data_IF_136127472849
#
_entry.id   IF_136127472849
#
_cell.length_a   1.000
_cell.length_b   1.000
_cell.length_c   1.000
_cell.angle_alpha   90.00
_cell.angle_beta   90.00
_cell.angle_gamma   90.00
#
_symmetry.space_group_name_H-M   'P 1'
#
loop_
_entity.id
_entity.type
_entity.pdbx_description
1 polymer ?
#
# COMPACT_ATOMS: atom_id res chain seq x y z
N UNK A 1 -6.10 -8.22 6.67
CA UNK A 1 -5.60 -7.68 7.78
C UNK A 1 -4.06 -7.92 8.23
N UNK A 2 -2.89 -7.50 8.32
CA UNK A 2 -1.61 -7.50 8.13
C UNK A 2 -0.81 -8.98 8.40
N UNK A 3 -1.39 -9.19 9.58
CA UNK A 3 -0.46 -10.73 10.40
C UNK A 3 -1.04 -11.62 8.58
N UNK A 4 -2.48 -11.88 8.46
CA UNK A 4 -2.58 -12.38 7.68
C UNK A 4 -1.68 -12.46 6.46
N UNK A 5 -1.47 -11.43 6.07
CA UNK A 5 -0.12 -11.47 4.92
C UNK A 5 1.10 -12.43 5.11
N UNK A 6 1.75 -11.75 6.43
CA UNK A 6 2.93 -12.46 6.96
C UNK A 6 2.78 -13.79 6.54
N UNK A 7 1.97 -14.31 7.53
CA UNK A 7 2.00 -16.02 7.06
C UNK A 7 2.14 -16.28 5.40
N UNK A 8 1.46 -15.87 4.33
CA UNK A 8 0.90 -15.68 3.44
C UNK A 8 2.63 -15.53 2.89
N UNK A 9 3.75 -15.09 3.10
CA UNK A 9 4.90 -14.63 2.70
C UNK A 9 5.71 -15.77 3.76
N UNK A 10 5.40 -16.87 4.23
CA UNK A 10 6.06 -17.89 5.03
C UNK A 10 6.86 -17.44 5.70
N UNK A 11 6.90 -16.49 6.96
CA UNK A 11 7.18 -15.69 7.66
C UNK A 11 6.46 -16.84 9.14
N UNK A 12 7.45 -17.44 9.75
CA UNK A 12 7.29 -18.58 11.09
C UNK A 12 6.28 -17.79 11.92
N UNK A 13 5.51 -18.31 12.69
CA UNK A 13 4.65 -18.10 13.77
C UNK A 13 5.35 -17.40 14.68
N UNK A 14 6.47 -17.82 15.15
CA UNK A 14 7.59 -17.29 16.41
C UNK A 14 7.75 -16.43 16.10
N UNK A 15 8.28 -15.88 14.53
CA UNK A 15 9.30 -14.68 14.17
C UNK A 15 7.95 -13.60 14.19
N UNK A 16 6.81 -14.07 13.67
CA UNK A 16 5.75 -12.91 13.24
C UNK A 16 5.20 -12.74 14.94
N UNK A 17 5.34 -13.02 15.84
CA UNK A 17 4.87 -13.30 16.82
C UNK A 17 5.95 -12.15 17.91
N UNK A 18 7.34 -12.45 17.79
CA UNK A 18 8.40 -11.82 18.24
C UNK A 18 7.98 -9.99 17.37
N UNK A 19 8.12 -10.07 16.21
CA UNK A 19 7.45 -8.81 15.85
C UNK A 19 6.92 -7.67 16.17
N UNK A 20 5.46 -8.61 16.54
CA UNK A 20 4.04 -7.60 16.89
C UNK A 20 4.37 -7.67 18.70
N UNK A 21 5.07 -8.82 19.31
CA UNK A 21 4.73 -8.20 20.48
C UNK A 21 4.97 -7.27 20.77
N UNK A 22 4.20 -6.68 22.41
CA UNK A 22 4.48 -5.57 22.52
C UNK A 22 3.95 -4.04 21.90
N UNK A 23 3.38 -4.58 20.41
CA UNK A 23 2.42 -3.78 19.79
C UNK A 23 1.60 -3.48 20.55
N UNK A 24 0.53 -2.11 20.21
CA UNK A 24 -0.91 -1.86 20.32
C UNK A 24 -1.75 -2.52 18.98
N UNK A 25 -2.72 -2.94 19.53
CA UNK A 25 -4.09 -3.99 18.73
C UNK A 25 -4.06 -2.52 17.22
N UNK A 26 -3.70 -1.01 17.44
CA UNK A 26 -3.53 -0.25 15.90
C UNK A 26 -2.12 -0.01 16.68
N UNK A 27 -1.52 0.04 16.04
CA UNK A 27 -0.02 0.43 15.13
C UNK A 27 0.25 1.72 14.25
N UNK A 28 1.22 2.28 14.18
CA UNK A 28 1.57 2.78 13.40
C UNK A 28 3.04 2.25 12.70
N UNK A 29 3.55 2.62 11.16
CA UNK A 29 4.20 2.01 10.56
C UNK A 29 5.97 2.68 10.92
N UNK A 30 6.32 3.98 12.17
CA UNK A 30 7.32 4.01 12.98
C UNK A 30 7.15 2.77 14.07
N UNK A 31 6.31 2.44 14.73
CA UNK A 31 6.33 1.67 15.85
C UNK A 31 6.42 0.43 15.35
N UNK A 32 6.47 0.03 13.83
CA UNK A 32 6.23 -1.53 13.78
C UNK A 32 7.88 -1.71 13.19
N UNK A 33 8.65 -0.65 12.89
CA UNK A 33 9.74 -0.11 12.05
C UNK A 33 10.82 -0.53 13.51
N UNK A 34 10.38 0.14 14.33
CA UNK A 34 11.15 0.00 15.48
C UNK A 34 11.48 -0.90 16.22
N UNK A 35 10.06 -1.93 16.43
CA UNK A 35 10.30 -2.98 16.65
C UNK A 35 10.66 -3.83 15.76
N UNK A 36 10.86 -4.00 14.88
CA UNK A 36 11.51 -4.87 13.73
C UNK A 36 12.60 -4.98 13.91
N UNK A 37 13.47 -2.97 13.86
CA UNK A 37 15.12 -3.00 14.14
C UNK A 37 15.23 -3.44 15.15
N UNK A 38 14.64 -3.82 16.43
CA UNK A 38 14.53 -4.02 18.28
C UNK A 38 14.81 -5.69 17.73
N UNK A 39 14.41 -6.40 17.34
CA UNK A 39 14.31 -7.73 16.76
C UNK A 39 15.41 -7.97 16.17
N UNK A 40 16.07 -7.28 15.28
CA UNK A 40 17.22 -7.31 14.26
C UNK A 40 18.26 -7.28 14.82
N UNK A 41 18.46 -6.10 15.86
CA UNK A 41 19.97 -6.17 16.88
C UNK A 41 19.78 -7.35 18.11
N UNK A 42 18.79 -7.54 18.12
CA UNK A 42 18.76 -8.44 19.97
C UNK A 42 18.73 -9.94 19.87
N UNK A 43 18.25 -9.98 18.71
CA UNK A 43 18.42 -11.68 18.55
C UNK A 43 19.20 -12.30 17.42
N UNK A 44 20.18 -12.79 18.05
CA UNK A 44 21.00 -13.63 16.86
C UNK A 44 20.49 -14.90 16.08
N UNK A 45 19.81 -13.83 14.83
CA UNK A 45 18.82 -14.64 14.29
C UNK A 45 19.96 -15.33 12.93
N UNK A 46 19.65 -16.60 12.51
CA UNK A 46 20.24 -17.21 11.15
C UNK A 46 19.81 -15.83 9.59
N UNK A 47 20.52 -16.00 8.60
CA UNK A 47 20.42 -15.27 7.59
C UNK A 47 19.22 -15.60 6.78
N UNK A 48 18.24 -16.25 7.32
CA UNK A 48 16.90 -16.87 6.56
C UNK A 48 15.88 -16.13 7.55
N UNK A 49 16.30 -15.98 8.90
CA UNK A 49 15.44 -15.01 9.84
C UNK A 49 15.76 -13.18 9.69
N UNK A 50 16.72 -12.94 8.90
CA UNK A 50 17.10 -11.69 9.09
C UNK A 50 15.99 -11.26 7.67
N UNK A 51 16.42 -12.24 6.54
CA UNK A 51 15.19 -11.86 5.34
C UNK A 51 13.66 -12.03 5.52
N UNK A 52 13.61 -12.88 6.29
CA UNK A 52 11.68 -12.89 6.82
C UNK A 52 11.67 -11.15 7.77
N UNK A 53 12.55 -10.81 8.41
CA UNK A 53 12.33 -9.51 8.92
C UNK A 53 12.14 -8.60 8.20
N UNK A 54 13.49 -8.20 7.33
CA UNK A 54 13.02 -7.58 6.33
C UNK A 54 11.97 -7.34 5.60
N UNK A 55 11.50 -8.52 4.79
CA UNK A 55 10.22 -8.73 4.59
C UNK A 55 8.96 -8.20 5.05
N UNK A 56 9.05 -8.61 6.36
CA UNK A 56 7.94 -7.30 7.18
C UNK A 56 8.31 -5.93 7.10
N UNK A 57 9.08 -5.25 6.90
CA UNK A 57 9.41 -3.59 6.75
C UNK A 57 8.64 -3.54 5.30
N UNK A 58 8.72 -4.12 4.09
CA UNK A 58 8.86 -4.30 2.76
C UNK A 58 7.67 -4.19 3.15
N UNK A 59 6.62 -5.30 3.33
CA UNK A 59 5.13 -5.88 3.35
C UNK A 59 4.67 -4.20 4.01
N UNK A 60 5.07 -3.99 5.05
CA UNK A 60 4.33 -2.68 5.92
C UNK A 60 4.35 -1.56 4.62
N UNK A 61 5.44 -1.10 4.00
CA UNK A 61 5.74 -0.51 3.22
C UNK A 61 4.90 -0.30 2.17
N UNK A 62 4.87 -1.37 1.63
CA UNK A 62 3.81 -1.97 0.40
C UNK A 62 2.05 -2.03 0.79
N UNK A 63 1.97 -2.00 1.89
CA UNK A 63 0.73 -2.38 1.82
C UNK A 63 0.18 -1.35 3.72
N UNK A 64 -0.88 -0.67 3.66
CA UNK A 64 -0.90 0.28 5.01
C UNK A 64 -2.33 0.78 4.85
N UNK A 65 -3.03 1.12 5.87
CA UNK A 65 -4.26 1.73 6.23
C UNK A 65 -4.25 3.07 6.84
N UNK A 66 -5.10 4.28 6.20
CA UNK A 66 -5.39 5.41 6.85
C UNK A 66 -6.65 5.75 6.83
N UNK A 67 -6.99 6.29 8.23
CA UNK A 67 -7.79 6.43 9.00
C UNK A 67 -8.01 7.88 9.25
N UNK A 68 -9.18 8.91 8.56
CA UNK A 68 -9.07 10.22 8.93
C UNK A 68 -10.30 10.09 10.31
N UNK A 69 -10.12 11.38 10.91
CA UNK A 69 -10.98 11.58 12.01
C UNK A 69 -12.57 12.33 11.39
N UNK A 70 -13.90 11.21 11.87
CA UNK A 70 -14.83 11.67 11.91
C UNK A 70 -15.11 13.51 11.77
N UNK A 71 -14.44 13.90 13.02
CA UNK A 71 -14.52 15.50 13.16
C UNK A 71 -14.20 16.09 11.70
N UNK A 72 -13.18 15.77 10.73
CA UNK A 72 -12.80 16.34 9.89
C UNK A 72 -13.65 16.23 8.60
N UNK A 73 -13.68 17.66 7.99
CA UNK A 73 -14.31 17.67 6.33
C UNK A 73 -12.93 16.80 5.41
N UNK A 74 -14.02 16.40 4.23
CA UNK A 74 -13.53 15.60 2.88
C UNK A 74 -12.29 16.78 2.12
N UNK A 75 -12.46 18.04 2.60
CA UNK A 75 -11.40 19.15 1.69
C UNK A 75 -10.83 18.98 2.42
N UNK A 76 -10.21 19.12 3.74
CA UNK A 76 -9.50 19.11 4.85
C UNK A 76 -8.32 17.95 5.00
N UNK A 77 -8.74 16.66 4.42
CA UNK A 77 -7.96 15.40 4.49
C UNK A 77 -6.75 15.72 3.09
N UNK A 78 -5.53 15.56 3.54
CA UNK A 78 -4.41 15.51 3.41
C UNK A 78 -3.63 13.69 3.85
N UNK A 79 -3.49 13.31 2.36
CA UNK A 79 -2.80 12.02 2.46
C UNK A 79 -1.28 12.62 2.55
N UNK A 80 -0.69 12.19 3.93
CA UNK A 80 0.76 12.18 4.04
C UNK A 80 1.89 10.90 3.33
N UNK A 81 2.60 11.03 3.08
CA UNK A 81 3.87 9.95 3.35
C UNK A 81 3.95 9.32 4.20
N UNK A 82 3.78 7.83 4.11
CA UNK A 82 3.53 7.32 5.59
C UNK A 82 5.14 5.95 5.41
N UNK A 83 5.80 5.73 3.98
CA UNK A 83 6.30 4.74 4.14
C UNK A 83 7.83 5.12 3.12
N UNK A 84 8.70 4.52 3.39
CA UNK A 84 10.04 4.57 2.68
C UNK A 84 10.07 4.97 1.09
N UNK A 85 9.19 4.31 0.81
CA UNK A 85 8.70 4.37 -1.08
C UNK A 85 7.88 5.63 -0.99
N UNK A 86 7.60 6.53 -0.08
CA UNK A 86 7.18 7.57 -0.33
C UNK A 86 7.70 8.87 -0.30
N UNK A 87 8.88 8.52 0.63
CA UNK A 87 10.04 9.30 1.15
C UNK A 87 10.73 10.66 0.48
N UNK A 88 10.19 11.52 -1.04
CA UNK A 88 9.79 11.78 -1.56
C UNK A 88 9.03 12.43 -1.76
N UNK A 89 7.77 11.68 -1.73
CA UNK A 89 6.85 12.21 -2.06
C UNK A 89 5.22 11.07 -2.47
N UNK A 90 4.02 11.60 -2.40
CA UNK A 90 3.46 10.76 -3.35
C UNK A 90 2.55 11.96 -4.48
N UNK A 91 2.12 11.46 -5.80
CA UNK A 91 2.19 11.57 -6.91
C UNK A 91 0.57 12.09 -7.37
N UNK A 92 -0.33 12.74 -8.19
CA UNK A 92 -1.14 12.64 -9.22
C UNK A 92 -2.27 11.20 -8.36
N UNK A 93 -2.75 11.25 -7.58
CA UNK A 93 -3.84 10.80 -7.21
C UNK A 93 -4.96 10.89 -8.12
N UNK A 94 -5.22 9.88 -8.88
CA UNK A 94 -6.52 9.37 -9.95
C UNK A 94 -7.68 8.95 -9.36
N UNK A 95 -8.95 9.38 -8.66
CA UNK A 95 -9.44 8.89 -8.21
C UNK A 95 -10.76 8.62 -9.54
N UNK A 96 -11.61 7.57 -8.94
CA UNK A 96 -12.69 6.82 -10.11
C UNK A 96 -13.92 6.15 -9.14
N UNK A 97 -14.96 6.47 -9.07
CA UNK A 97 -16.09 6.36 -8.69
C UNK A 97 -16.30 4.60 -9.28
N UNK A 98 -16.19 3.67 -8.74
CA UNK A 98 -16.09 2.39 -9.49
C UNK A 98 -17.50 1.81 -8.93
N UNK A 99 -18.25 1.33 -10.16
CA UNK A 99 -19.37 0.83 -9.78
C UNK A 99 -19.67 -0.83 -10.23
N UNK A 100 -19.35 -1.83 -8.67
CA UNK A 100 -19.45 -2.94 -8.77
C UNK A 100 -20.83 -3.79 -9.52
N UNK A 101 -20.95 -4.69 -9.82
CA UNK A 101 -21.70 -5.98 -10.37
C UNK A 101 -22.73 -5.62 -9.09
N UNK A 102 -22.69 -5.73 -7.67
CA UNK A 102 -23.75 -5.97 -7.31
C UNK A 102 -24.26 -4.81 -6.52
N UNK A 103 -23.75 -3.29 -7.48
CA UNK A 103 -24.72 -2.34 -7.38
C UNK A 103 -23.60 -1.21 -6.14
N UNK A 104 -22.94 -1.75 -5.61
CA UNK A 104 -22.15 -1.23 -4.78
C UNK A 104 -21.12 -0.40 -5.36
N UNK A 105 -20.88 1.28 -4.57
CA UNK A 105 -19.61 1.67 -4.86
C UNK A 105 -18.48 1.71 -4.06
N UNK A 106 -17.11 1.95 -5.01
CA UNK A 106 -15.71 1.90 -4.25
C UNK A 106 -15.38 2.75 -5.18
N UNK A 107 -14.79 3.62 -4.33
CA UNK A 107 -13.71 4.90 -4.69
C UNK A 107 -12.29 4.09 -4.95
N UNK A 108 -11.80 3.91 -6.54
CA UNK A 108 -10.64 3.49 -6.34
C UNK A 108 -9.79 5.07 -6.86
N UNK A 109 -8.56 4.93 -6.43
CA UNK A 109 -7.29 5.67 -6.56
C UNK A 109 -6.29 4.88 -7.17
N UNK A 110 -5.05 5.08 -8.13
CA UNK A 110 -3.85 5.16 -8.58
C UNK A 110 -3.18 6.35 -8.15
N UNK A 111 -2.04 6.72 -7.26
CA UNK A 111 -1.17 7.27 -7.17
C UNK A 111 0.24 6.82 -7.43
N UNK A 112 1.25 7.73 -7.69
CA UNK A 112 3.00 7.41 -7.77
C UNK A 112 3.54 7.51 -5.86
N UNK A 113 4.02 6.37 -5.29
CA UNK A 113 4.85 6.37 -4.67
C UNK A 113 6.52 7.24 -5.37
N UNK A 114 7.12 7.58 -4.71
CA UNK A 114 8.34 8.34 -4.77
C UNK A 114 9.69 8.57 -3.61
N UNK A 115 10.62 7.32 -4.14
CA UNK A 115 11.55 7.64 -2.75
C UNK A 115 12.88 8.44 -3.70
N UNK A 116 13.00 9.53 -4.49
CA UNK A 116 13.97 9.83 -5.52
C UNK A 116 15.14 9.28 -5.88
N UNK A 117 14.89 7.82 -5.83
CA UNK A 117 15.81 6.94 -6.83
C UNK A 117 14.40 6.04 -7.74
N UNK A 118 13.84 5.72 -7.21
CA UNK A 118 12.48 4.76 -8.24
C UNK A 118 10.75 5.43 -7.53
N UNK A 119 10.07 4.74 -8.63
CA UNK A 119 8.75 4.76 -8.29
C UNK A 119 7.94 3.60 -8.03
N UNK A 120 6.81 4.02 -7.48
CA UNK A 120 5.93 2.58 -7.21
C UNK A 120 4.89 3.11 -7.39
N UNK A 121 3.62 2.24 -8.30
CA UNK A 121 2.07 2.98 -8.60
C UNK A 121 1.82 2.21 -7.06
N UNK A 122 0.93 2.70 -6.59
CA UNK A 122 -0.54 2.07 -5.29
C UNK A 122 -1.46 2.58 -5.99
N UNK A 123 -2.27 1.61 -5.48
CA UNK A 123 -3.91 1.41 -5.95
C UNK A 123 -4.24 1.77 -4.37
N UNK A 124 -5.36 2.69 -4.00
CA UNK A 124 -5.78 3.15 -3.00
C UNK A 124 -7.52 2.71 -3.50
N UNK A 125 -8.34 2.16 -2.07
CA UNK A 125 -9.28 2.63 -2.33
C UNK A 125 -10.20 2.37 -0.86
N UNK A 126 -11.14 3.25 -0.95
CA UNK A 126 -12.53 3.44 0.30
C UNK A 126 -13.64 3.76 -0.27
N UNK A 127 -14.79 3.79 0.78
CA UNK A 127 -16.03 3.74 0.53
C UNK A 127 -16.50 4.75 1.08
N UNK A 128 -15.84 5.56 2.00
CA UNK A 128 -16.57 6.63 2.08
C UNK A 128 -15.72 7.74 2.44
N UNK A 129 -14.18 8.20 2.33
CA UNK A 129 -13.21 8.80 2.22
C UNK A 129 -13.00 8.94 3.54
N UNK A 130 -13.46 8.40 4.42
CA UNK A 130 -12.35 7.74 6.25
C UNK A 130 -11.57 7.09 6.43
N UNK A 131 -11.53 5.85 5.94
CA UNK A 131 -10.76 4.76 5.43
C UNK A 131 -10.29 3.75 4.67
N UNK A 132 -9.56 4.62 3.93
CA UNK A 132 -8.62 4.14 2.72
C UNK A 132 -7.32 3.12 3.38
N UNK A 133 -7.63 1.92 2.43
CA UNK A 133 -6.75 0.98 1.87
C UNK A 133 -5.56 1.20 0.84
N UNK A 134 -4.29 0.66 1.35
CA UNK A 134 -3.46 1.48 0.57
C UNK A 134 -2.61 -0.11 -0.18
N UNK A 135 -2.64 -0.74 -1.05
CA UNK A 135 -1.97 -1.45 -1.77
C UNK A 135 -1.05 -1.53 -2.60
N UNK A 136 0.98 -2.06 -2.96
CA UNK A 136 0.98 -1.63 -4.21
C UNK A 136 0.51 -2.11 -5.16
N UNK A 137 0.56 -1.93 -6.32
CA UNK A 137 0.69 -2.67 -8.24
C UNK A 137 1.33 -3.42 -8.71
N UNK A 138 1.29 -4.44 -8.88
CA UNK A 138 2.27 -5.50 -9.45
C UNK A 138 2.14 -5.47 -11.24
N UNK A 139 2.74 -6.18 -11.91
CA UNK A 139 3.16 -6.14 -13.18
C UNK A 139 3.86 -5.93 -14.12
N UNK A 140 4.30 -6.21 -15.23
CA UNK A 140 4.67 -5.52 -16.44
C UNK A 140 4.79 -4.49 -16.50
N UNK A 141 3.50 -4.01 -16.56
CA UNK A 141 2.76 -2.85 -17.46
C UNK A 141 2.26 -1.89 -15.96
N UNK A 142 2.42 -1.60 -15.10
CA UNK A 142 2.62 -1.51 -13.86
C UNK A 142 3.47 -0.28 -12.96
N UNK A 143 4.58 -0.72 -13.64
CA UNK A 143 5.76 0.13 -13.50
C UNK A 143 6.01 1.39 -13.83
N UNK A 144 5.11 2.21 -14.55
CA UNK A 144 5.27 3.59 -14.88
C UNK A 144 3.74 4.51 -13.97
N UNK A 145 3.75 5.88 -14.68
CA UNK A 145 3.14 6.82 -13.78
C UNK A 145 1.64 6.70 -14.85
N UNK A 146 0.79 7.67 -14.31
CA UNK A 146 -0.61 8.30 -15.30
C UNK A 146 -1.64 6.51 -15.45
N UNK A 147 -1.37 5.99 -14.20
CA UNK A 147 -2.20 4.86 -14.67
C UNK A 147 -3.97 5.74 -14.27
N UNK A 148 -4.77 5.36 -14.93
CA UNK A 148 -6.66 5.17 -14.89
C UNK A 148 -7.26 4.37 -14.98
N UNK A 149 -7.55 3.75 -13.87
CA UNK A 149 -8.66 2.74 -13.75
C UNK A 149 -10.21 2.95 -14.72
N UNK A 150 -11.02 1.91 -15.33
CA UNK A 150 -12.13 2.28 -15.96
C UNK A 150 -12.89 2.27 -14.41
N UNK A 151 -14.36 3.04 -14.38
CA UNK A 151 -15.33 2.77 -13.54
C UNK A 151 -15.95 1.36 -13.23
N UNK A 152 -15.41 0.24 -13.89
CA UNK A 152 -16.41 -0.48 -14.06
C UNK A 152 -15.68 -2.15 -14.29
N UNK A 153 -15.70 -3.40 -14.19
CA UNK A 153 -15.28 -4.35 -14.42
C UNK A 153 -15.31 -4.35 -16.22
N UNK A 154 -14.72 -5.12 -17.06
CA UNK A 154 -14.88 -5.16 -18.42
C UNK A 154 -14.59 -6.65 -19.01
N UNK A 155 -15.75 -7.55 -18.90
CA UNK A 155 -15.59 -8.99 -19.58
C UNK A 155 -14.88 -9.71 -18.07
N UNK A 156 -15.83 -8.84 -16.61
CA UNK A 156 -15.19 -10.03 -15.76
C UNK A 156 -14.03 -9.19 -15.02
N UNK A 157 -13.45 -8.43 -15.44
CA UNK A 157 -12.12 -7.90 -14.99
C UNK A 157 -11.65 -6.72 -14.73
N UNK A 158 -11.28 -6.48 -13.80
CA UNK A 158 -10.38 -4.87 -13.82
C UNK A 158 -9.76 -4.15 -14.82
N UNK A 159 -10.05 -3.52 -15.46
CA UNK A 159 -8.92 -2.54 -16.81
C UNK A 159 -8.15 -1.28 -16.24
N UNK A 160 -7.21 -1.10 -16.45
CA UNK A 160 -6.75 0.44 -16.61
C UNK A 160 -6.20 0.44 -17.58
N UNK A 161 -6.27 2.07 -18.08
CA UNK A 161 -5.46 2.63 -18.83
C UNK A 161 -3.59 2.91 -18.44
N UNK A 162 -2.93 2.51 -19.19
CA UNK A 162 -1.50 2.84 -19.16
C UNK A 162 -0.42 3.43 -20.24
N UNK A 163 0.80 3.99 -19.37
CA UNK A 163 1.63 4.67 -20.48
C UNK A 163 2.69 3.49 -20.53
N UNK A 164 3.00 2.51 -21.43
CA UNK A 164 3.69 1.43 -21.47
C UNK A 164 5.34 2.09 -21.78
N UNK A 165 5.24 2.99 -23.10
CA UNK A 165 6.28 3.23 -24.34
C UNK A 165 6.80 4.64 -24.77
N UNK A 166 6.27 5.58 -23.60
CA UNK A 166 6.72 7.38 -24.08
C UNK A 166 6.29 7.84 -24.94
N UNK A 167 5.00 6.84 -25.68
CA UNK A 167 4.80 7.35 -27.08
C UNK A 167 3.56 8.40 -26.31
N UNK A 168 2.37 9.33 -27.39
CA UNK A 168 2.01 9.58 -27.33
C UNK A 168 0.40 9.07 -27.45
N UNK A 169 -0.67 8.89 -26.70
CA UNK A 169 -1.90 8.67 -27.45
C UNK A 169 -2.45 9.87 -28.04
N UNK A 170 -2.58 9.71 -29.19
CA UNK A 170 -3.33 10.41 -30.37
C UNK A 170 -5.57 9.92 -30.21
N UNK A 171 -5.98 10.94 -29.98
CA UNK A 171 -7.57 10.44 -29.99
C UNK A 171 -8.23 11.52 -31.15
#
# INVERSE_FOLDING_TARGET
>A
DFLHKLREMDISAELTELMIAELPELFDYRQLVRKVNEVLKNNNLSPEKHRAVEKTIWLADAHYEVSFSLDTDISERVLFPVSETESKGIEDARFVRFKQENGEITYYATYTANDGVTILPKLLHTNDFYDFKVIPLHGPYAANKNLALFPRKINGQYAMLSRVDGVNNYI
#
